data_IF_715045975065
#
_entry.id   IF_715045975065
#
_cell.length_a   1.000
_cell.length_b   1.000
_cell.length_c   1.000
_cell.angle_alpha   90.00
_cell.angle_beta   90.00
_cell.angle_gamma   90.00
#
_symmetry.space_group_name_H-M   'P 1'
#
loop_
_entity.id
_entity.type
_entity.pdbx_description
1 polymer ?
#
# COMPACT_ATOMS: atom_id res chain seq x y z
N UNK A 1 28.38 11.18 -0.13
CA UNK A 1 27.14 10.38 -0.78
C UNK A 1 26.15 10.19 -0.12
N UNK A 2 24.93 11.26 -0.71
CA UNK A 2 23.84 11.48 0.08
C UNK A 2 22.42 9.89 -0.68
N UNK A 3 22.44 9.08 -0.52
CA UNK A 3 21.79 8.39 -0.55
C UNK A 3 20.02 9.20 0.24
N UNK A 4 19.21 10.07 -0.84
CA UNK A 4 17.86 10.38 -0.92
C UNK A 4 16.86 9.03 -0.15
N UNK A 5 16.59 8.32 0.54
CA UNK A 5 15.53 7.92 0.55
C UNK A 5 14.39 8.25 0.04
N UNK A 6 14.14 7.43 -1.50
CA UNK A 6 12.46 8.08 -1.78
C UNK A 6 11.73 8.51 -1.02
N UNK A 7 11.44 10.22 -0.90
CA UNK A 7 10.33 9.82 -0.43
C UNK A 7 8.85 9.32 -0.96
N UNK A 8 8.38 8.48 0.40
CA UNK A 8 7.10 8.20 -0.03
C UNK A 8 6.08 8.67 -1.07
N UNK A 9 6.19 8.14 -2.61
CA UNK A 9 5.73 9.28 -3.43
C UNK A 9 4.58 8.79 -3.26
N UNK A 10 3.53 10.16 -2.68
CA UNK A 10 1.98 9.61 -2.12
C UNK A 10 1.55 9.85 -3.64
N UNK A 11 0.55 8.72 -4.56
CA UNK A 11 0.24 8.69 -5.51
C UNK A 11 -0.29 9.85 -6.18
N UNK A 12 -0.40 10.31 -7.31
CA UNK A 12 -0.72 12.07 -7.77
C UNK A 12 -1.81 11.34 -8.58
N UNK A 13 -2.46 9.92 -8.98
CA UNK A 13 -3.13 9.62 -9.81
C UNK A 13 -4.06 8.34 -9.89
N UNK A 14 -5.30 8.28 -9.72
CA UNK A 14 -5.89 6.84 -9.50
C UNK A 14 -4.83 5.48 -10.06
N UNK A 15 -4.37 5.80 -11.17
CA UNK A 15 -3.70 4.54 -11.78
C UNK A 15 -2.74 4.39 -10.29
N UNK A 16 -2.04 5.53 -10.65
CA UNK A 16 -0.97 4.86 -9.43
C UNK A 16 -1.41 4.38 -7.73
N UNK A 17 -2.40 4.88 -7.64
CA UNK A 17 -3.20 4.52 -6.35
C UNK A 17 -3.67 2.86 -6.77
N UNK A 18 -3.91 2.38 -8.09
CA UNK A 18 -4.69 0.84 -8.03
C UNK A 18 -2.35 0.06 -8.39
N UNK A 19 -1.81 0.53 -8.88
CA UNK A 19 -0.57 0.52 -8.96
C UNK A 19 -0.10 -0.26 -7.53
N UNK A 20 -0.08 0.84 -6.95
CA UNK A 20 0.63 0.50 -5.08
C UNK A 20 -0.71 -0.13 -4.31
N UNK A 21 -1.67 -0.25 -4.93
CA UNK A 21 -2.41 -1.29 -3.94
C UNK A 21 -2.17 -2.78 -4.71
N UNK A 22 -2.16 -2.38 -5.77
CA UNK A 22 -1.39 -4.42 -5.96
C UNK A 22 -0.22 -4.38 -5.90
N UNK A 23 0.87 -3.58 -5.41
CA UNK A 23 2.28 -4.24 -4.59
C UNK A 23 1.87 -4.67 -3.17
N UNK A 24 0.98 -3.48 -2.86
CA UNK A 24 0.90 -3.82 -1.55
C UNK A 24 0.50 -5.10 -1.15
N UNK A 25 -0.34 -5.41 -2.02
CA UNK A 25 -0.90 -6.84 -1.68
C UNK A 25 0.42 -8.06 -2.46
N UNK A 26 1.40 -7.90 -3.38
CA UNK A 26 2.33 -8.43 -3.49
C UNK A 26 3.41 -8.53 -2.45
N UNK A 27 3.44 -7.40 -1.72
CA UNK A 27 4.43 -7.80 -0.47
C UNK A 27 3.72 -8.18 0.44
N UNK A 28 2.52 -8.32 0.89
CA UNK A 28 1.71 -9.34 1.63
C UNK A 28 2.11 -10.91 1.35
N UNK A 29 1.81 -11.10 0.57
CA UNK A 29 1.92 -12.71 -0.55
C UNK A 29 3.49 -12.85 -0.14
N UNK A 30 4.49 -12.02 -0.71
CA UNK A 30 6.05 -12.57 -0.79
C UNK A 30 6.30 -12.58 0.80
N UNK A 31 5.69 -11.61 1.84
CA UNK A 31 6.16 -11.87 3.05
C UNK A 31 5.58 -13.13 3.99
N UNK A 32 4.59 -14.18 3.60
CA UNK A 32 4.24 -14.98 3.47
C UNK A 32 4.77 -16.42 3.04
N UNK A 33 5.10 -16.24 1.53
CA UNK A 33 5.86 -16.77 1.18
C UNK A 33 6.79 -18.08 1.80
N UNK A 34 7.08 -19.32 1.68
CA UNK A 34 7.96 -20.02 2.14
C UNK A 34 7.98 -20.17 3.98
N UNK A 35 6.71 -19.31 4.16
CA UNK A 35 6.25 -20.06 5.88
C UNK A 35 5.51 -20.52 6.66
N UNK A 36 5.87 -21.19 7.35
CA UNK A 36 4.54 -22.42 7.92
C UNK A 36 4.40 -22.54 9.41
N UNK A 37 3.10 -22.80 9.82
CA UNK A 37 3.05 -23.34 11.09
C UNK A 37 3.05 -21.77 11.85
N UNK A 38 3.61 -21.45 13.11
CA UNK A 38 4.06 -20.73 14.42
C UNK A 38 4.38 -19.60 13.22
N UNK A 39 5.69 -19.82 12.64
CA UNK A 39 5.90 -18.40 12.07
C UNK A 39 5.25 -17.72 10.73
N UNK A 40 4.30 -18.65 10.21
CA UNK A 40 3.24 -17.75 9.47
C UNK A 40 2.42 -17.27 9.91
N UNK A 41 1.71 -17.60 10.98
CA UNK A 41 0.85 -17.47 11.88
C UNK A 41 1.49 -15.77 12.31
N UNK A 42 2.54 -15.81 13.35
CA UNK A 42 3.19 -14.64 14.05
C UNK A 42 3.76 -13.61 12.53
N UNK A 43 3.99 -14.21 10.85
CA UNK A 43 4.09 -13.14 10.44
C UNK A 43 2.80 -12.75 9.13
N UNK A 44 1.95 -13.39 9.52
CA UNK A 44 0.46 -13.27 8.62
C UNK A 44 0.07 -12.11 9.88
N UNK A 45 -0.24 -12.22 11.28
CA UNK A 45 -0.46 -11.13 12.11
C UNK A 45 0.08 -9.85 11.49
N UNK A 46 1.38 -9.59 11.70
CA UNK A 46 1.78 -8.54 11.32
C UNK A 46 2.09 -7.85 9.73
N UNK A 47 1.58 -8.83 8.68
CA UNK A 47 1.53 -8.33 7.26
C UNK A 47 0.42 -8.08 7.14
N UNK A 48 -0.35 -8.64 7.70
CA UNK A 48 -1.86 -7.74 7.89
C UNK A 48 -2.35 -6.87 8.30
N UNK A 49 -1.97 -6.66 9.16
CA UNK A 49 -1.92 -4.89 10.19
C UNK A 49 -1.31 -4.02 9.25
N UNK A 50 0.00 -3.96 8.55
CA UNK A 50 0.16 -3.50 7.53
C UNK A 50 -0.21 -2.91 6.49
N UNK A 51 -0.85 -4.24 5.24
CA UNK A 51 -1.61 -3.93 4.37
C UNK A 51 -2.68 -3.70 4.67
N UNK A 52 -3.26 -3.44 6.19
CA UNK A 52 -4.89 -2.71 5.83
C UNK A 52 -4.55 -1.05 6.11
N UNK A 53 -3.49 -0.54 6.96
CA UNK A 53 -2.98 0.56 7.29
C UNK A 53 -2.77 0.47 5.52
N UNK A 54 -2.18 0.10 4.93
CA UNK A 54 -1.56 1.34 3.87
C UNK A 54 -2.72 0.45 2.29
N UNK A 55 -3.63 -0.08 2.60
CA UNK A 55 -4.71 0.34 1.64
C UNK A 55 -5.71 1.34 2.01
N UNK A 56 -5.75 1.62 3.81
CA UNK A 56 -6.70 2.35 3.86
C UNK A 56 -6.09 4.10 3.41
N UNK A 57 -5.02 3.93 3.71
CA UNK A 57 -3.93 5.35 3.16
C UNK A 57 -4.29 5.51 1.86
N UNK A 58 -4.23 4.34 0.77
CA UNK A 58 -4.58 4.20 -0.20
C UNK A 58 -6.05 4.83 -0.54
N UNK A 59 -7.01 4.10 -0.05
CA UNK A 59 -8.50 4.48 0.10
C UNK A 59 -8.86 6.12 0.15
N UNK A 60 -7.82 6.60 1.05
CA UNK A 60 -7.85 7.71 1.53
C UNK A 60 -7.57 8.85 0.39
N UNK A 61 -6.70 8.33 -0.06
CA UNK A 61 -5.92 9.28 -1.55
C UNK A 61 -7.03 8.82 -2.66
N UNK A 62 -7.29 7.76 -2.96
CA UNK A 62 -8.33 7.61 -3.70
C UNK A 62 -9.85 8.80 -3.74
N UNK A 63 -10.33 8.76 -2.83
CA UNK A 63 -11.10 9.57 -2.26
C UNK A 63 -11.26 11.10 -2.63
N UNK A 64 -9.42 11.95 -1.98
CA UNK A 64 -9.08 12.65 -2.24
C UNK A 64 -8.93 12.86 -3.91
N UNK A 65 -8.55 12.13 -4.66
CA UNK A 65 -8.34 12.53 -6.29
C UNK A 65 -9.60 12.36 -7.04
N UNK A 66 -10.64 11.38 -6.54
CA UNK A 66 -11.97 11.85 -7.31
C UNK A 66 -12.72 12.92 -6.76
N UNK A 67 -12.92 13.57 -5.75
CA UNK A 67 -13.19 14.33 -4.86
C UNK A 67 -12.08 15.92 -5.82
N UNK A 68 -11.18 15.46 -5.76
CA UNK A 68 -10.70 16.95 -7.03
C UNK A 68 -10.77 16.77 -8.17
N UNK A 69 -11.48 15.66 -8.78
CA UNK A 69 -11.30 15.37 -10.22
C UNK A 69 -13.42 15.94 -10.81
N UNK A 70 -13.93 15.67 -9.49
CA UNK A 70 -15.67 16.39 -9.57
C UNK A 70 -15.54 18.04 -9.01
N UNK A 71 -14.54 18.50 -9.23
CA UNK A 71 -14.60 20.16 -8.55
C UNK A 71 -14.37 20.74 -10.01
N UNK A 72 -15.79 21.77 -10.20
CA UNK A 72 -15.45 22.67 -11.45
C UNK A 72 -14.45 23.18 -11.48
N UNK A 73 -13.42 23.64 -11.98
CA UNK A 73 -12.14 24.09 -11.95
C UNK A 73 -12.84 25.90 -12.54
#
# INVERSE_FOLDING_TARGET
>A
MTTAAPRRDVPATLEEVAERTQEAWGTYRETLRDLTGRDYDDAEHRAWAVLQRDLRDLEERRAELEAASLLPR
#
